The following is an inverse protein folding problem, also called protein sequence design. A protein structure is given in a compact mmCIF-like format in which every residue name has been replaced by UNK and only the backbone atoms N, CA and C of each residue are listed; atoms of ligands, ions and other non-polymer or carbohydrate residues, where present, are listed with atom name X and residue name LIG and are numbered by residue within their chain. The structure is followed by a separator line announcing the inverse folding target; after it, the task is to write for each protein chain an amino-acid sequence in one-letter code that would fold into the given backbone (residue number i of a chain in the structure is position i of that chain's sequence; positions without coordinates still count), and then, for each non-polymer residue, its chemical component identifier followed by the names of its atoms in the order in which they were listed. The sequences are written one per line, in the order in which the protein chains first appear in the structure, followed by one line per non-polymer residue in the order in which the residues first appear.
data_IF_635328231923
#
_entry.id   IF_635328231923
#
_cell.length_a   1.000
_cell.length_b   1.000
_cell.length_c   1.000
_cell.angle_alpha   90.00
_cell.angle_beta   90.00
_cell.angle_gamma   90.00
#
_symmetry.space_group_name_H-M   'P 1'
#
loop_
_entity.id
_entity.type
_entity.pdbx_description
1 polymer ?
#
# COMPACT_ATOMS: atom_id res chain seq x y z
N UNK A 1 -16.65 11.32 -35.39
CA UNK A 1 -16.65 12.31 -34.76
C UNK A 1 -15.81 12.25 -33.67
N UNK A 2 -15.25 13.20 -33.48
CA UNK A 2 -14.37 13.33 -32.14
C UNK A 2 -14.24 12.50 -30.85
N UNK A 3 -15.88 12.16 -30.73
CA UNK A 3 -16.02 11.76 -29.18
C UNK A 3 -15.85 10.48 -29.50
N UNK A 4 -16.48 9.58 -30.28
CA UNK A 4 -16.21 8.04 -30.59
C UNK A 4 -14.21 7.77 -30.67
N UNK A 5 -13.28 8.98 -31.58
CA UNK A 5 -12.28 8.46 -31.42
C UNK A 5 -11.69 9.07 -30.12
N UNK A 6 -12.29 9.49 -29.09
CA UNK A 6 -11.69 9.38 -27.44
C UNK A 6 -11.98 8.14 -27.01
N UNK A 7 -13.65 7.55 -27.19
CA UNK A 7 -13.64 6.23 -26.48
C UNK A 7 -12.97 5.14 -26.92
N UNK A 8 -12.34 5.44 -28.21
CA UNK A 8 -11.77 4.31 -29.05
C UNK A 8 -9.97 4.21 -28.24
N UNK A 9 -9.56 5.80 -28.04
CA UNK A 9 -8.28 5.71 -27.63
C UNK A 9 -8.73 5.11 -25.67
N UNK A 10 -9.39 5.86 -25.19
CA UNK A 10 -9.79 5.26 -23.89
C UNK A 10 -9.62 3.64 -24.01
N UNK A 11 -10.48 2.89 -24.75
CA UNK A 11 -10.55 1.37 -24.31
C UNK A 11 -8.83 1.15 -24.72
N UNK A 12 -8.27 1.36 -25.77
CA UNK A 12 -6.83 1.08 -26.01
C UNK A 12 -6.20 1.29 -24.39
N UNK A 13 -6.38 2.37 -24.04
CA UNK A 13 -5.38 2.47 -22.61
C UNK A 13 -5.87 1.87 -21.81
N UNK A 14 -7.38 1.51 -21.34
CA UNK A 14 -8.23 0.76 -20.45
C UNK A 14 -6.97 -0.76 -20.80
N UNK A 15 -7.01 -1.20 -21.90
CA UNK A 15 -6.37 -2.39 -22.54
C UNK A 15 -4.96 -2.36 -22.21
N UNK A 16 -4.18 -1.62 -22.53
CA UNK A 16 -3.11 -1.17 -22.18
C UNK A 16 -2.53 -1.23 -20.68
N UNK A 17 -2.85 -0.71 -19.61
CA UNK A 17 -3.14 -0.64 -18.47
C UNK A 17 -3.55 -2.58 -17.89
N UNK A 18 -4.36 -2.60 -18.59
CA UNK A 18 -4.69 -3.60 -18.03
C UNK A 18 -3.43 -5.37 -18.43
N UNK A 19 -2.97 -5.44 -19.41
CA UNK A 19 -1.76 -5.70 -20.26
C UNK A 19 -0.53 -5.99 -18.95
N UNK A 20 -0.24 -4.34 -18.91
CA UNK A 20 0.74 -3.90 -17.54
C UNK A 20 0.95 -4.33 -16.42
N UNK A 21 -0.71 -4.01 -15.95
CA UNK A 21 -0.51 -5.09 -14.67
C UNK A 21 -0.50 -6.32 -14.51
N UNK A 22 -1.07 -6.99 -15.38
CA UNK A 22 -1.50 -8.62 -15.23
C UNK A 22 -0.20 -9.63 -16.01
N UNK A 23 0.84 -8.80 -16.59
CA UNK A 23 1.96 -9.74 -17.40
C UNK A 23 3.36 -9.11 -17.58
N UNK A 24 3.43 -7.92 -16.17
CA UNK A 24 4.94 -7.88 -15.94
C UNK A 24 5.52 -6.88 -17.17
N UNK A 25 5.29 -6.36 -18.25
CA UNK A 25 5.74 -6.03 -19.33
C UNK A 25 6.79 -4.91 -19.00
N UNK A 26 7.72 -5.22 -19.75
CA UNK A 26 8.53 -3.67 -19.21
C UNK A 26 8.57 -2.43 -19.75
N UNK A 27 8.87 -1.15 -19.98
CA UNK A 27 8.62 0.14 -20.30
C UNK A 27 9.15 0.27 -21.93
N UNK A 28 10.30 -0.76 -21.95
CA UNK A 28 10.68 -0.95 -23.31
C UNK A 28 9.77 -1.05 -24.49
N UNK A 29 9.28 -2.28 -23.76
CA UNK A 29 8.21 -3.25 -25.21
C UNK A 29 7.06 -2.01 -25.42
N UNK A 30 6.42 -2.17 -24.44
CA UNK A 30 5.78 -0.77 -24.59
C UNK A 30 6.16 0.37 -25.76
N UNK A 31 7.16 0.95 -25.55
CA UNK A 31 7.51 1.48 -26.32
C UNK A 31 7.47 1.21 -28.03
N UNK A 32 7.77 -0.13 -28.25
CA UNK A 32 7.88 -0.56 -29.62
C UNK A 32 6.32 -0.87 -30.30
N UNK A 33 5.44 -1.22 -29.17
CA UNK A 33 3.92 -1.12 -29.82
C UNK A 33 3.78 0.08 -30.04
N UNK A 34 3.38 0.79 -29.31
CA UNK A 34 3.41 2.36 -29.89
C UNK A 34 3.96 3.08 -31.00
N UNK A 35 5.10 3.06 -31.26
CA UNK A 35 5.87 3.24 -32.20
C UNK A 35 5.19 2.60 -33.62
N UNK A 36 5.13 0.97 -33.63
CA UNK A 36 4.03 0.19 -34.43
C UNK A 36 3.32 0.56 -35.22
N UNK A 37 2.30 1.44 -33.94
CA UNK A 37 1.04 2.07 -34.30
C UNK A 37 0.75 3.22 -34.19
N UNK A 38 1.87 3.99 -34.57
CA UNK A 38 2.11 5.04 -34.69
C UNK A 38 1.17 6.07 -33.56
N UNK A 39 1.52 5.80 -32.22
CA UNK A 39 0.63 6.68 -31.39
C UNK A 39 1.87 7.46 -30.54
N UNK A 40 2.60 8.22 -31.41
CA UNK A 40 4.24 8.51 -30.86
C UNK A 40 3.56 9.58 -29.83
N UNK A 41 3.23 10.21 -30.02
CA UNK A 41 1.98 11.68 -29.58
C UNK A 41 2.03 11.09 -27.91
N UNK A 42 1.38 9.76 -27.98
CA UNK A 42 1.11 9.66 -26.09
C UNK A 42 2.32 8.59 -25.89
N UNK A 43 3.56 8.29 -26.51
CA UNK A 43 4.70 7.73 -26.06
C UNK A 43 4.85 8.65 -24.66
N UNK A 44 5.50 9.60 -24.91
CA UNK A 44 6.09 10.87 -23.71
C UNK A 44 4.87 10.61 -22.86
N UNK A 45 3.51 10.73 -22.95
CA UNK A 45 2.58 10.97 -22.01
C UNK A 45 2.28 10.02 -21.26
N UNK A 46 1.90 8.25 -21.92
CA UNK A 46 1.63 7.09 -21.44
C UNK A 46 2.57 6.64 -20.48
N UNK A 47 4.31 7.17 -20.89
CA UNK A 47 5.34 6.62 -20.07
C UNK A 47 5.36 7.37 -18.86
N UNK A 48 5.22 8.96 -18.94
CA UNK A 48 5.40 10.08 -17.60
C UNK A 48 4.33 9.42 -16.86
N UNK A 49 3.13 9.51 -17.43
CA UNK A 49 2.09 9.13 -16.07
C UNK A 49 2.04 7.46 -15.71
N UNK A 50 2.70 6.82 -16.20
CA UNK A 50 2.63 5.36 -15.92
C UNK A 50 3.96 5.13 -14.90
N UNK A 51 5.23 6.34 -14.86
CA UNK A 51 5.80 6.13 -14.04
C UNK A 51 5.73 7.01 -12.33
N UNK A 52 4.97 8.12 -12.80
CA UNK A 52 4.10 9.07 -11.65
C UNK A 52 3.45 8.04 -10.87
N UNK A 53 2.21 7.48 -11.48
CA UNK A 53 1.45 6.37 -10.91
C UNK A 53 1.76 4.92 -10.40
N UNK A 54 3.30 5.06 -10.68
CA UNK A 54 4.12 3.49 -9.79
C UNK A 54 4.45 4.43 -8.89
N UNK A 55 4.96 5.52 -9.23
CA UNK A 55 5.91 6.21 -8.44
C UNK A 55 5.16 6.08 -6.59
N UNK A 56 3.98 6.80 -7.22
CA UNK A 56 2.81 7.30 -6.22
C UNK A 56 2.83 6.00 -5.54
N UNK A 57 2.20 5.12 -6.03
CA UNK A 57 1.72 3.83 -5.94
C UNK A 57 2.85 2.90 -4.63
N UNK A 58 4.20 3.23 -5.08
CA UNK A 58 5.71 2.73 -4.32
C UNK A 58 5.06 4.00 -2.89
N UNK A 59 5.33 4.50 -3.09
CA UNK A 59 5.53 5.53 -2.45
C UNK A 59 3.97 5.59 -1.01
N UNK A 60 3.07 5.46 -1.30
CA UNK A 60 1.63 5.12 -0.64
C UNK A 60 1.69 3.73 0.02
N UNK A 61 2.45 3.06 -0.65
CA UNK A 61 2.49 1.83 -0.07
C UNK A 61 3.67 1.28 0.73
N UNK A 62 4.84 2.16 0.73
CA UNK A 62 6.06 2.13 1.74
C UNK A 62 5.06 3.11 3.11
N UNK A 63 4.52 4.16 2.49
CA UNK A 63 3.85 4.35 3.96
C UNK A 63 2.76 4.21 4.73
N UNK A 64 2.49 3.73 4.06
CA UNK A 64 0.82 2.56 4.87
C UNK A 64 1.52 1.15 5.42
N UNK A 65 2.66 1.08 4.89
CA UNK A 65 3.65 -0.25 5.40
C UNK A 65 4.09 0.42 7.03
N UNK A 66 4.88 1.26 6.45
CA UNK A 66 5.73 1.77 7.41
C UNK A 66 4.79 2.24 8.98
N UNK A 67 3.86 3.16 8.89
CA UNK A 67 2.58 3.37 9.36
C UNK A 67 1.98 2.03 10.35
N UNK A 68 0.99 1.17 9.82
CA UNK A 68 0.94 0.03 9.80
C UNK A 68 2.21 -1.18 11.06
N UNK A 69 3.36 -0.74 10.65
CA UNK A 69 4.45 -1.79 11.29
C UNK A 69 4.91 -0.77 12.31
N UNK A 70 4.62 0.34 12.17
CA UNK A 70 4.92 1.25 13.73
C UNK A 70 3.39 1.31 15.29
N UNK A 71 2.33 1.03 14.35
CA UNK A 71 1.80 0.42 15.24
C UNK A 71 1.29 -0.16 15.74
N UNK A 72 1.89 -1.55 14.87
CA UNK A 72 1.69 -3.02 15.85
C UNK A 72 2.83 -3.23 16.75
N UNK A 73 3.73 -2.54 16.24
CA UNK A 73 5.44 -2.64 17.16
C UNK A 73 5.04 -1.58 18.26
N UNK A 74 3.93 -0.87 18.70
CA UNK A 74 3.47 0.30 20.08
C UNK A 74 2.71 -0.97 20.68
N UNK A 75 1.45 -1.40 19.97
CA UNK A 75 0.90 -2.27 20.91
C UNK A 75 1.78 -3.87 21.62
N UNK A 76 2.44 -4.59 20.60
CA UNK A 76 3.06 -5.33 21.16
C UNK A 76 4.11 -4.74 22.11
N UNK A 77 4.78 -3.67 21.74
CA UNK A 77 5.44 -3.00 23.29
C UNK A 77 4.49 -2.72 24.26
N UNK A 78 3.74 -2.28 24.21
CA UNK A 78 3.03 -2.07 25.59
C UNK A 78 2.38 -3.15 26.05
N UNK A 79 2.04 -4.45 25.07
CA UNK A 79 1.56 -5.87 25.81
C UNK A 79 2.61 -6.53 26.21
N UNK A 80 3.83 -6.30 25.74
CA UNK A 80 5.52 -7.18 26.80
C UNK A 80 5.53 -6.63 27.73
N UNK A 81 5.22 -5.13 28.16
CA UNK A 81 5.37 -4.56 29.19
C UNK A 81 4.57 -4.62 30.28
N UNK A 82 3.16 -4.44 30.05
CA UNK A 82 1.97 -4.94 30.74
C UNK A 82 1.93 -6.46 31.12
N UNK A 83 3.00 -7.32 30.45
CA UNK A 83 3.21 -8.78 30.83
C UNK A 83 4.05 -8.71 32.15
N UNK A 84 5.45 -8.05 31.21
CA UNK A 84 6.68 -7.55 32.54
C UNK A 84 6.20 -7.13 33.84
N UNK A 85 4.94 -6.10 34.16
CA UNK A 85 4.84 -5.51 35.14
C UNK A 85 3.70 -6.24 35.75
N UNK A 86 2.84 -7.28 35.28
CA UNK A 86 1.65 -8.22 36.52
C UNK A 86 3.03 -9.32 36.41
N UNK A 87 3.96 -9.91 36.08
CA UNK A 87 4.99 -10.65 36.24
C UNK A 87 6.00 -10.41 38.04
N UNK A 88 5.75 -8.93 37.94
CA UNK A 88 6.83 -8.29 39.20
C UNK A 88 5.98 -7.97 39.87
N UNK A 89 4.29 -8.09 39.96
CA UNK A 89 3.05 -8.30 41.38
C UNK A 89 2.86 -6.82 41.11
N UNK A 90 3.06 -6.23 39.94
CA UNK A 90 1.93 -4.85 39.41
C UNK A 90 0.63 -5.23 39.34
N UNK A 91 -0.01 -4.52 40.04
CA UNK A 91 -1.43 -4.88 40.20
C UNK A 91 -1.87 -4.40 38.73
N UNK A 92 -3.08 -5.30 38.34
CA UNK A 92 -3.98 -5.14 37.11
C UNK A 92 -4.77 -3.79 36.95
N UNK A 93 -4.91 -3.03 37.97
CA UNK A 93 -5.81 -2.10 37.60
C UNK A 93 -4.58 -0.69 37.22
N UNK A 94 -3.30 -0.58 37.88
CA UNK A 94 -1.81 0.25 37.84
C UNK A 94 -1.49 0.06 36.38
N UNK A 95 -1.53 -1.27 35.88
CA UNK A 95 -1.24 -1.70 34.49
C UNK A 95 -2.02 -1.49 33.52
N UNK A 96 -3.12 -0.98 33.36
CA UNK A 96 -4.53 -1.00 32.56
C UNK A 96 -4.01 0.57 32.33
N UNK A 97 -3.68 1.11 33.56
CA UNK A 97 -3.70 3.40 33.28
C UNK A 97 -2.40 3.25 33.23
N UNK A 98 -1.43 2.73 33.29
CA UNK A 98 -0.28 3.14 32.74
C UNK A 98 0.10 2.95 31.01
N UNK A 99 -0.50 1.55 30.40
CA UNK A 99 -0.24 1.06 29.65
C UNK A 99 -1.58 1.42 28.34
N UNK A 100 -2.54 2.33 29.27
CA UNK A 100 -3.78 2.71 28.13
C UNK A 100 -4.37 1.23 27.86
N UNK A 101 -4.13 0.01 28.32
CA UNK A 101 -4.63 -1.51 27.42
C UNK A 101 -5.50 -1.62 28.32
N UNK A 102 -6.70 -2.30 27.61
CA UNK A 102 -8.43 -2.55 28.22
C UNK A 102 -7.87 -4.31 29.07
N UNK A 103 -8.32 -4.55 29.84
CA UNK A 103 -8.16 -5.94 30.15
C UNK A 103 -8.75 -7.44 29.03
N UNK A 104 -9.47 -7.08 28.36
CA UNK A 104 -10.16 -7.61 27.58
C UNK A 104 -8.65 -8.06 26.75
N UNK A 105 -7.74 -7.11 26.45
CA UNK A 105 -6.85 -6.63 25.47
C UNK A 105 -5.70 -7.96 25.90
N UNK A 106 -5.47 -7.62 26.96
CA UNK A 106 -4.88 -8.43 27.92
C UNK A 106 -5.09 -10.28 28.22
N UNK A 107 -6.54 -10.56 28.27
CA UNK A 107 -6.79 -11.64 28.01
C UNK A 107 -6.89 -12.62 26.88
N UNK A 108 -7.07 -11.47 25.81
CA UNK A 108 -7.19 -12.04 24.03
C UNK A 108 -5.55 -12.39 23.98
N UNK A 109 -4.40 -11.83 25.13
CA UNK A 109 -3.19 -12.19 24.23
C UNK A 109 -2.38 -13.08 25.24
N UNK A 110 -3.29 -13.47 26.56
CA UNK A 110 -2.89 -14.49 27.32
C UNK A 110 -2.18 -14.02 28.64
N UNK A 111 -2.40 -12.94 28.65
CA UNK A 111 -1.42 -12.37 29.68
C UNK A 111 -2.61 -12.17 31.42
N UNK A 112 -3.34 -12.64 31.33
CA UNK A 112 -4.53 -13.01 32.34
C UNK A 112 -5.25 -13.99 32.04
#
# INVERSE_FOLDING_TARGET
GIEEESKRVAILWKLLLYIYWVRDLKPSELKGVLQRSKLEQYEELTMTTAERLISEGIQQGIEKGIEKGIEKGIEQGKLEDAGKMLKKGIDLKTVLEITGLTEKTLKENGFL
#
